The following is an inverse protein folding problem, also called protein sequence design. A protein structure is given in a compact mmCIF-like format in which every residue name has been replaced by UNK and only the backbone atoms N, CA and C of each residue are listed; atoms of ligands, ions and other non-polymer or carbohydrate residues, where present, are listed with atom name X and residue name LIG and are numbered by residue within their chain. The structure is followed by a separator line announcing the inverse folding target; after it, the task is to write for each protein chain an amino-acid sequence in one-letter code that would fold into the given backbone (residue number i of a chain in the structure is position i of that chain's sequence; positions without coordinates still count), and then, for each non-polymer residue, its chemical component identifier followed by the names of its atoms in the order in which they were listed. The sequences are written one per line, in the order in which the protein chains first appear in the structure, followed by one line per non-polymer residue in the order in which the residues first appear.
data_IF_128387405972
#
_entry.id   IF_128387405972
#
_cell.length_a   1.000
_cell.length_b   1.000
_cell.length_c   1.000
_cell.angle_alpha   90.00
_cell.angle_beta   90.00
_cell.angle_gamma   90.00
#
_symmetry.space_group_name_H-M   'P 1'
#
loop_
_entity.id
_entity.type
_entity.pdbx_description
1 polymer ?
#
# COMPACT_ATOMS: atom_id res chain seq x y z
N UNK A 1 -9.17 8.98 -11.51
CA UNK A 1 -9.60 7.72 -11.82
C UNK A 1 -11.15 6.95 -11.24
N UNK A 2 -11.07 7.88 -10.17
CA UNK A 2 -12.76 7.97 -9.78
C UNK A 2 -14.08 8.10 -10.23
N UNK A 3 -13.63 8.81 -11.20
CA UNK A 3 -14.97 9.31 -12.64
C UNK A 3 -15.18 7.71 -13.29
N UNK A 4 -13.91 7.03 -13.44
CA UNK A 4 -14.54 5.81 -14.73
C UNK A 4 -14.67 4.29 -13.69
N UNK A 5 -14.63 4.48 -12.59
CA UNK A 5 -14.80 3.62 -11.71
C UNK A 5 -16.58 3.86 -10.99
N UNK A 6 -16.94 5.20 -10.61
CA UNK A 6 -17.94 5.97 -10.62
C UNK A 6 -18.87 5.36 -11.98
N UNK A 7 -18.53 5.81 -13.00
CA UNK A 7 -19.44 5.46 -14.11
C UNK A 7 -19.53 4.19 -14.45
N UNK A 8 -18.07 2.97 -14.59
CA UNK A 8 -18.72 1.22 -14.16
C UNK A 8 -19.89 1.12 -13.61
N UNK A 9 -19.73 1.66 -12.18
CA UNK A 9 -20.53 1.39 -11.31
C UNK A 9 -21.94 1.71 -11.34
N UNK A 10 -21.89 3.10 -12.08
CA UNK A 10 -23.62 3.10 -12.66
C UNK A 10 -24.44 2.28 -13.35
N UNK A 11 -23.14 2.05 -14.36
CA UNK A 11 -23.01 0.88 -15.60
C UNK A 11 -24.37 -0.27 -14.95
N UNK A 12 -23.72 -0.77 -13.84
CA UNK A 12 -23.72 -2.18 -13.12
C UNK A 12 -24.97 -1.50 -12.48
N UNK A 13 -25.38 -0.91 -11.42
CA UNK A 13 -26.79 -0.46 -11.10
C UNK A 13 -27.75 -0.20 -11.96
N UNK A 14 -27.61 0.51 -12.79
CA UNK A 14 -28.53 0.46 -14.21
C UNK A 14 -28.77 -1.02 -14.47
N UNK A 15 -27.71 -1.82 -15.46
CA UNK A 15 -28.33 -3.32 -15.58
C UNK A 15 -29.19 -4.09 -14.84
N UNK A 16 -28.33 -4.24 -12.90
CA UNK A 16 -29.06 -4.86 -11.83
C UNK A 16 -30.70 -4.12 -11.61
N UNK A 17 -31.09 -2.48 -12.11
CA UNK A 17 -32.26 -2.07 -12.00
C UNK A 17 -33.20 -2.73 -13.09
N UNK A 18 -32.50 -2.89 -14.25
CA UNK A 18 -33.51 -3.63 -15.09
C UNK A 18 -34.07 -4.90 -15.05
N UNK A 19 -33.21 -5.87 -14.30
CA UNK A 19 -33.08 -7.33 -14.39
C UNK A 19 -34.58 -7.16 -13.19
N UNK A 20 -34.47 -6.38 -12.05
CA UNK A 20 -35.49 -6.22 -10.66
C UNK A 20 -36.49 -5.61 -11.58
N UNK A 21 -36.49 -4.79 -12.65
CA UNK A 21 -38.04 -4.13 -13.22
C UNK A 21 -38.65 -5.23 -14.01
N UNK A 22 -37.75 -5.87 -14.87
CA UNK A 22 -38.74 -7.17 -15.62
C UNK A 22 -38.81 -8.32 -14.60
N UNK A 23 -37.92 -8.83 -13.91
CA UNK A 23 -38.89 -9.51 -12.32
C UNK A 23 -39.96 -9.12 -12.04
N UNK A 24 -40.23 -7.36 -11.70
CA UNK A 24 -41.14 -7.41 -11.18
C UNK A 24 -42.55 -7.47 -12.49
N UNK A 25 -42.19 -6.88 -13.54
CA UNK A 25 -43.05 -6.91 -14.85
C UNK A 25 -43.68 -8.40 -14.82
N UNK A 26 -42.93 -9.39 -15.09
CA UNK A 26 -42.83 -10.99 -14.77
C UNK A 26 -44.16 -11.40 -14.13
N UNK A 27 -43.87 -11.14 -13.15
CA UNK A 27 -44.97 -11.41 -11.79
C UNK A 27 -46.48 -10.88 -12.02
N UNK A 28 -46.61 -9.44 -12.26
CA UNK A 28 -47.43 -8.90 -12.03
C UNK A 28 -48.36 -9.49 -13.55
N UNK A 29 -47.39 -9.58 -14.64
CA UNK A 29 -48.04 -9.96 -15.93
C UNK A 29 -48.75 -11.70 -15.50
N UNK A 30 -47.54 -12.78 -14.92
CA UNK A 30 -48.64 -13.79 -14.72
C UNK A 30 -49.69 -13.89 -13.59
N UNK A 31 -49.88 -12.98 -12.56
CA UNK A 31 -50.72 -12.87 -11.71
C UNK A 31 -52.00 -12.36 -12.85
N UNK A 32 -51.78 -11.38 -13.12
CA UNK A 32 -52.84 -10.89 -14.16
C UNK A 32 -53.62 -12.00 -14.81
N UNK A 33 -53.14 -13.15 -15.44
CA UNK A 33 -53.28 -13.74 -16.32
C UNK A 33 -54.16 -15.21 -15.41
N UNK A 34 -53.76 -15.10 -14.35
CA UNK A 34 -54.54 -16.16 -13.28
C UNK A 34 -55.99 -15.76 -12.67
N UNK A 35 -55.88 -14.04 -13.02
CA UNK A 35 -57.36 -13.41 -12.48
C UNK A 35 -58.25 -13.42 -14.00
N UNK A 36 -57.75 -13.59 -15.53
CA UNK A 36 -58.39 -13.76 -16.24
C UNK A 36 -58.85 -15.01 -17.11
N UNK A 37 -58.34 -16.09 -16.56
CA UNK A 37 -58.82 -17.20 -17.13
C UNK A 37 -59.45 -17.86 -16.14
N UNK A 38 -60.24 -17.53 -16.02
CA UNK A 38 -61.75 -17.75 -15.12
C UNK A 38 -62.82 -17.61 -16.09
N UNK A 39 -64.14 -19.33 -16.94
CA UNK A 39 -64.79 -19.14 -17.37
C UNK A 39 -64.33 -18.82 -18.69
N UNK A 40 -63.17 -18.87 -19.31
CA UNK A 40 -62.92 -18.82 -20.64
C UNK A 40 -62.32 -20.59 -21.05
N UNK A 41 -62.86 -19.75 -22.89
CA UNK A 41 -62.97 -21.11 -23.46
C UNK A 41 -61.42 -21.68 -23.96
N UNK A 42 -61.24 -22.98 -23.62
CA UNK A 42 -59.81 -23.95 -23.72
C UNK A 42 -59.08 -23.14 -25.07
N UNK A 43 -59.31 -22.55 -26.09
CA UNK A 43 -59.23 -22.23 -27.32
C UNK A 43 -58.60 -20.57 -26.62
N UNK A 44 -59.32 -20.10 -26.27
CA UNK A 44 -58.48 -18.64 -25.79
C UNK A 44 -57.46 -19.00 -24.71
N UNK A 45 -57.87 -20.07 -23.83
CA UNK A 45 -56.65 -20.45 -22.77
C UNK A 45 -55.12 -20.65 -23.35
N UNK A 46 -55.06 -21.68 -24.29
CA UNK A 46 -54.28 -21.98 -25.40
C UNK A 46 -53.23 -20.77 -26.31
N UNK A 47 -54.51 -19.93 -26.75
CA UNK A 47 -53.68 -18.62 -27.11
C UNK A 47 -53.16 -17.38 -26.00
N UNK A 48 -53.69 -17.71 -25.17
CA UNK A 48 -52.84 -16.29 -23.66
C UNK A 48 -51.46 -17.46 -23.51
N UNK A 49 -51.21 -18.80 -23.21
CA UNK A 49 -50.40 -19.46 -22.67
C UNK A 49 -49.27 -19.63 -23.78
N UNK A 50 -49.95 -19.51 -25.01
CA UNK A 50 -48.42 -19.30 -26.40
C UNK A 50 -48.15 -17.96 -26.22
N UNK A 51 -48.95 -16.68 -26.01
CA UNK A 51 -48.38 -15.45 -25.87
C UNK A 51 -47.66 -15.68 -24.45
N UNK A 52 -47.86 -15.87 -23.45
CA UNK A 52 -46.70 -16.07 -22.26
C UNK A 52 -45.87 -16.88 -22.39
N UNK A 53 -45.58 -18.21 -23.17
CA UNK A 53 -44.84 -18.64 -23.60
C UNK A 53 -43.37 -17.71 -24.27
N UNK A 54 -44.19 -17.40 -25.44
CA UNK A 54 -43.17 -16.39 -26.13
C UNK A 54 -42.58 -15.02 -24.99
N UNK A 55 -43.41 -14.53 -24.14
CA UNK A 55 -43.03 -13.58 -23.66
C UNK A 55 -41.84 -13.62 -22.24
N UNK A 56 -42.10 -14.99 -22.05
CA UNK A 56 -41.54 -15.82 -20.81
C UNK A 56 -40.14 -16.41 -22.06
N UNK A 57 -40.01 -17.26 -22.79
CA UNK A 57 -38.40 -16.72 -23.90
C UNK A 57 -37.91 -15.48 -23.99
N UNK A 58 -38.50 -14.73 -24.39
CA UNK A 58 -38.04 -13.55 -24.23
C UNK A 58 -37.54 -12.76 -22.98
N UNK A 59 -38.40 -12.68 -21.93
CA UNK A 59 -37.38 -12.16 -20.58
C UNK A 59 -36.33 -13.16 -20.45
N UNK A 60 -36.28 -14.33 -20.72
CA UNK A 60 -35.20 -15.67 -20.32
C UNK A 60 -33.92 -14.87 -20.96
N UNK A 61 -34.30 -14.70 -22.33
CA UNK A 61 -33.17 -14.23 -23.15
C UNK A 61 -32.28 -12.44 -22.98
N UNK A 62 -33.29 -11.58 -22.65
CA UNK A 62 -33.20 -9.92 -22.27
C UNK A 62 -32.25 -10.34 -20.51
N UNK A 63 -32.05 -11.05 -20.02
CA UNK A 63 -31.90 -11.69 -18.40
C UNK A 63 -30.64 -12.17 -18.61
N UNK A 64 -30.25 -13.16 -19.79
CA UNK A 64 -29.03 -13.55 -20.10
C UNK A 64 -27.83 -12.75 -20.59
N UNK A 65 -28.73 -11.71 -21.35
CA UNK A 65 -27.99 -11.08 -21.97
C UNK A 65 -27.49 -9.73 -20.71
N UNK A 66 -28.39 -9.34 -20.03
CA UNK A 66 -27.77 -8.53 -19.19
C UNK A 66 -26.93 -9.59 -17.98
N UNK A 67 -27.16 -10.24 -18.26
CA UNK A 67 -25.74 -11.21 -16.79
C UNK A 67 -24.80 -11.35 -17.68
N UNK A 68 -24.33 -11.36 -19.00
CA UNK A 68 -23.64 -11.43 -19.67
C UNK A 68 -22.86 -10.04 -20.01
N UNK A 69 -23.19 -8.66 -19.56
CA UNK A 69 -23.16 -7.07 -19.74
C UNK A 69 -22.62 -7.26 -18.17
N UNK A 70 -23.62 -7.80 -17.14
CA UNK A 70 -22.64 -7.58 -15.84
C UNK A 70 -21.11 -8.33 -15.54
N UNK A 71 -21.18 -9.56 -16.22
CA UNK A 71 -19.91 -10.93 -16.08
C UNK A 71 -18.81 -9.88 -16.45
N UNK A 72 -18.77 -8.95 -17.90
CA UNK A 72 -18.17 -8.39 -18.60
C UNK A 72 -17.90 -6.85 -18.02
N UNK A 73 -18.03 -6.27 -17.33
CA UNK A 73 -18.14 -5.06 -16.04
C UNK A 73 -17.47 -5.20 -15.05
N UNK A 74 -18.07 -6.48 -14.60
CA UNK A 74 -17.04 -6.77 -12.96
C UNK A 74 -15.78 -7.92 -13.43
N UNK A 75 -15.42 -8.21 -14.10
CA UNK A 75 -14.19 -8.62 -14.58
C UNK A 75 -13.59 -7.58 -15.14
N UNK A 76 -13.94 -6.65 -15.74
CA UNK A 76 -13.41 -5.35 -16.57
C UNK A 76 -12.72 -4.50 -15.48
N UNK A 77 -13.57 -4.35 -14.08
CA UNK A 77 -13.49 -3.79 -13.14
C UNK A 77 -12.42 -4.49 -11.92
N UNK A 78 -12.33 -5.51 -11.94
CA UNK A 78 -11.55 -6.28 -11.29
C UNK A 78 -10.12 -6.32 -11.43
N UNK A 79 -10.00 -6.30 -12.68
CA UNK A 79 -9.23 -6.17 -14.03
C UNK A 79 -8.26 -4.75 -13.66
N UNK A 80 -8.96 -3.47 -13.64
CA UNK A 80 -8.40 -2.48 -13.13
C UNK A 80 -8.42 -2.00 -11.62
N UNK A 81 -8.80 -2.69 -11.06
CA UNK A 81 -8.65 -2.27 -9.41
C UNK A 81 -7.52 -3.46 -8.92
N UNK A 82 -6.97 -4.62 -9.67
CA UNK A 82 -6.26 -5.43 -9.44
C UNK A 82 -4.63 -4.38 -10.18
N UNK A 83 -4.62 -3.78 -11.15
CA UNK A 83 -3.63 -3.12 -11.95
C UNK A 83 -3.47 -2.09 -10.95
N UNK A 84 -4.18 -1.48 -10.46
CA UNK A 84 -4.34 -0.15 -9.26
C UNK A 84 -3.80 -0.79 -8.24
N UNK A 85 -3.72 -2.05 -7.49
CA UNK A 85 -3.05 -2.65 -6.38
C UNK A 85 -2.02 -2.88 -6.84
N UNK A 86 -1.65 -3.25 -7.82
CA UNK A 86 -0.17 -3.29 -8.14
C UNK A 86 0.67 -2.42 -8.13
N UNK A 87 0.14 -1.29 -8.53
CA UNK A 87 1.43 -0.04 -9.02
C UNK A 87 1.25 0.47 -8.04
N UNK A 88 0.07 0.48 -7.28
CA UNK A 88 0.44 1.01 -5.48
C UNK A 88 1.30 0.36 -4.59
N UNK A 89 1.36 -0.95 -4.82
CA UNK A 89 2.54 -1.81 -3.93
C UNK A 89 3.61 -1.41 -4.44
N UNK A 90 3.68 -1.49 -5.83
CA UNK A 90 5.46 -1.31 -6.29
C UNK A 90 5.83 0.27 -5.86
N UNK A 91 5.14 1.34 -6.44
CA UNK A 91 5.26 2.47 -5.48
C UNK A 91 5.47 2.71 -4.05
N UNK A 92 4.79 1.90 -3.20
CA UNK A 92 5.08 1.59 -1.77
C UNK A 92 6.43 0.85 -1.27
N UNK A 93 7.17 -0.08 -2.60
CA UNK A 93 8.22 -0.64 -2.03
C UNK A 93 9.15 0.12 -2.46
N UNK A 94 9.32 1.30 -3.47
CA UNK A 94 10.23 2.21 -4.32
C UNK A 94 10.27 3.04 -2.88
N UNK A 95 9.16 3.87 -2.50
CA UNK A 95 9.38 4.55 -1.49
C UNK A 95 10.10 3.73 0.28
N UNK A 96 9.65 2.55 -0.09
CA UNK A 96 10.52 1.99 1.34
C UNK A 96 11.61 2.09 1.49
N UNK A 97 12.33 1.49 0.05
CA UNK A 97 13.79 0.87 -0.37
C UNK A 97 14.38 2.91 -0.38
N UNK A 98 13.80 3.59 -1.01
CA UNK A 98 14.26 4.73 -0.81
C UNK A 98 14.34 5.86 0.84
N UNK A 99 13.31 5.25 1.65
CA UNK A 99 13.68 5.40 3.30
C UNK A 99 14.53 4.96 3.78
N UNK A 100 14.72 3.32 3.46
CA UNK A 100 15.62 2.56 4.38
C UNK A 100 17.14 3.25 3.89
N UNK A 101 17.14 3.70 2.37
CA UNK A 101 18.07 3.79 1.72
C UNK A 101 19.05 5.64 2.55
N UNK A 102 17.86 6.25 2.69
CA UNK A 102 18.20 7.72 3.33
C UNK A 102 18.43 7.47 5.04
N UNK A 103 17.89 6.51 5.78
CA UNK A 103 17.77 5.75 6.96
C UNK A 103 19.44 5.48 7.16
N UNK A 104 20.04 4.47 6.62
CA UNK A 104 21.12 3.83 6.51
C UNK A 104 22.34 4.97 6.47
N UNK A 105 22.14 6.16 5.25
CA UNK A 105 22.93 7.27 5.22
C UNK A 105 22.69 8.07 6.43
N UNK A 106 21.55 8.79 7.13
CA UNK A 106 21.84 8.97 8.54
C UNK A 106 22.63 8.81 9.47
N UNK A 107 21.94 7.32 9.24
CA UNK A 107 22.91 6.74 10.51
C UNK A 107 24.65 5.89 10.38
N UNK A 108 24.86 6.46 9.08
CA UNK A 108 26.86 6.42 8.57
C UNK A 108 26.92 7.41 9.09
N UNK A 109 26.26 9.10 9.06
CA UNK A 109 26.38 10.48 9.27
C UNK A 109 26.81 10.82 10.92
N UNK A 110 25.46 9.86 11.60
CA UNK A 110 25.57 10.03 12.78
C UNK A 110 26.65 9.35 13.73
N UNK A 111 27.36 8.12 13.15
CA UNK A 111 28.40 7.29 13.57
C UNK A 111 29.70 8.21 13.25
N UNK A 112 29.98 9.01 11.93
CA UNK A 112 30.72 9.80 11.63
C UNK A 112 31.09 11.30 12.58
N UNK A 113 30.30 11.11 13.29
CA UNK A 113 29.76 12.78 13.87
C UNK A 113 29.76 12.31 15.84
N UNK A 114 29.99 11.22 15.98
CA UNK A 114 29.28 10.80 17.31
C UNK A 114 30.75 10.25 18.04
N UNK A 115 30.81 10.13 19.63
CA UNK A 115 32.13 9.30 20.34
C UNK A 115 31.49 7.90 20.62
N UNK A 116 32.05 6.54 19.94
CA UNK A 116 32.16 5.63 20.16
C UNK A 116 32.25 4.78 21.28
N UNK A 117 32.31 5.89 22.95
CA UNK A 117 32.48 5.60 23.94
C UNK A 117 31.02 5.74 24.53
N UNK A 118 30.87 7.27 24.49
CA UNK A 118 29.28 7.70 24.90
C UNK A 118 28.02 7.63 23.85
N UNK A 119 28.23 7.34 23.01
CA UNK A 119 27.39 8.03 21.81
C UNK A 119 26.89 9.54 21.91
N UNK A 120 27.29 10.37 22.33
CA UNK A 120 27.50 11.98 22.07
C UNK A 120 28.44 12.87 20.98
N UNK A 121 27.51 13.53 20.21
CA UNK A 121 28.17 13.95 19.25
C UNK A 121 29.53 14.72 19.53
N UNK A 122 31.09 15.10 19.07
CA UNK A 122 31.71 15.60 18.93
C UNK A 122 31.76 17.33 19.37
N UNK A 123 32.08 17.51 20.36
CA UNK A 123 32.63 19.30 20.02
C UNK A 123 33.27 19.59 19.37
N UNK A 124 33.54 21.28 18.98
CA UNK A 124 34.25 21.57 18.02
C UNK A 124 35.67 21.96 19.32
N UNK A 125 35.14 22.09 20.44
CA UNK A 125 36.08 22.98 21.57
C UNK A 125 35.72 21.62 23.04
N UNK A 126 36.71 22.27 23.96
CA UNK A 126 36.76 21.82 25.30
C UNK A 126 37.23 20.60 25.79
N UNK A 127 36.11 19.49 26.71
CA UNK A 127 36.65 18.49 27.23
C UNK A 127 36.35 17.04 25.97
N UNK A 128 35.28 17.23 25.54
CA UNK A 128 34.68 16.32 24.94
C UNK A 128 34.97 16.07 22.96
N UNK A 129 36.22 17.39 22.82
CA UNK A 129 36.76 17.57 21.41
C UNK A 129 36.76 16.09 20.73
N UNK A 130 37.03 15.96 19.80
CA UNK A 130 37.74 14.70 18.56
C UNK A 130 39.03 14.80 18.74
N UNK A 131 39.61 13.88 18.72
CA UNK A 131 40.94 13.26 18.98
C UNK A 131 41.45 11.66 18.78
N UNK A 132 42.10 11.49 17.79
CA UNK A 132 43.03 10.42 16.80
C UNK A 132 43.65 9.49 18.40
N UNK A 133 43.63 8.08 18.20
CA UNK A 133 45.21 7.78 18.67
C UNK A 133 46.24 7.35 17.33
N UNK A 134 47.24 6.89 17.74
CA UNK A 134 48.16 6.21 16.99
C UNK A 134 47.54 5.35 15.75
N UNK A 135 46.47 4.16 16.34
CA UNK A 135 45.74 3.63 15.65
C UNK A 135 44.74 3.99 14.87
N UNK A 136 44.43 5.14 14.51
CA UNK A 136 43.76 6.56 14.14
C UNK A 136 42.53 6.07 14.05
N UNK A 137 41.84 5.57 14.87
CA UNK A 137 40.29 5.46 15.78
C UNK A 137 39.92 7.00 16.34
N UNK A 138 38.88 7.27 16.49
CA UNK A 138 38.83 9.07 17.00
C UNK A 138 37.67 8.58 17.95
N UNK A 139 38.01 9.53 18.99
CA UNK A 139 37.15 9.79 20.62
C UNK A 139 36.81 11.16 20.74
N UNK A 140 36.06 11.19 22.14
CA UNK A 140 36.01 12.54 22.56
C UNK A 140 37.19 12.22 23.68
N UNK A 141 37.80 13.50 23.67
CA UNK A 141 39.16 13.62 24.46
C UNK A 141 39.07 12.80 25.81
N UNK A 142 38.09 13.47 26.62
CA UNK A 142 37.21 13.02 28.07
C UNK A 142 37.45 11.51 27.90
N UNK A 143 36.56 11.33 27.04
CA UNK A 143 36.25 9.74 27.05
C UNK A 143 37.34 8.67 26.92
N UNK A 144 38.37 8.87 25.89
CA UNK A 144 39.21 8.14 25.25
C UNK A 144 40.24 8.32 26.37
N UNK A 145 40.41 9.52 26.80
CA UNK A 145 41.68 9.84 28.30
C UNK A 145 40.84 8.76 29.79
N UNK A 146 39.90 8.57 29.96
CA UNK A 146 38.78 7.96 31.15
C UNK A 146 39.20 6.60 30.60
N UNK A 147 39.32 5.64 29.25
CA UNK A 147 38.94 4.72 28.52
C UNK A 147 40.72 3.93 29.04
N UNK A 148 41.51 4.36 28.16
CA UNK A 148 42.70 4.04 28.16
C UNK A 148 43.70 4.09 29.39
N UNK A 149 42.88 5.02 30.45
CA UNK A 149 43.70 4.96 32.03
C UNK A 149 43.26 3.51 32.42
N UNK A 150 42.33 3.07 32.52
CA UNK A 150 41.74 1.51 32.89
C UNK A 150 42.26 0.34 32.08
N UNK A 151 42.65 0.81 30.74
CA UNK A 151 42.67 -0.63 30.35
C UNK A 151 44.14 -0.61 29.00
N UNK A 152 44.37 0.79 29.03
CA UNK A 152 45.77 1.09 28.08
C UNK A 152 45.39 0.57 26.87
N UNK A 153 44.54 0.27 26.04
CA UNK A 153 44.10 -0.19 24.67
C UNK A 153 42.77 0.68 24.14
N UNK A 154 42.59 0.58 22.89
CA UNK A 154 42.02 0.95 22.19
C UNK A 154 40.62 0.29 22.49
N UNK A 155 39.67 1.38 22.38
CA UNK A 155 38.10 0.36 22.81
C UNK A 155 38.00 -0.47 21.32
N UNK A 156 38.34 0.02 20.12
CA UNK A 156 37.47 -0.58 18.75
C UNK A 156 38.46 -1.39 18.67
N UNK A 157 40.52 -1.13 18.56
CA UNK A 157 40.87 -2.54 17.81
C UNK A 157 42.19 -3.39 18.86
N UNK A 158 41.87 -2.52 20.48
CA UNK A 158 42.34 -3.55 21.18
C UNK A 158 44.03 -3.03 21.12
N UNK A 159 44.56 -2.58 19.99
CA UNK A 159 45.83 -1.78 19.85
C UNK A 159 46.43 -1.11 21.53
N UNK A 160 47.18 -1.63 21.94
CA UNK A 160 48.13 -0.29 23.11
C UNK A 160 47.86 1.30 22.70
N UNK A 161 47.21 1.83 23.92
CA UNK A 161 47.05 3.18 23.63
C UNK A 161 47.75 3.96 24.43
N UNK A 162 48.26 4.89 25.01
CA UNK A 162 48.58 5.73 26.34
C UNK A 162 48.00 7.62 25.56
N UNK A 163 48.08 7.74 27.14
CA UNK A 163 47.72 9.32 27.03
C UNK A 163 49.00 10.09 26.45
N UNK A 164 50.08 9.86 25.95
CA UNK A 164 51.07 10.61 24.67
C UNK A 164 50.36 10.56 23.11
N UNK A 165 49.60 9.04 23.20
CA UNK A 165 49.46 8.41 21.71
C UNK A 165 47.99 9.61 21.43
N UNK A 166 47.41 10.54 22.66
CA UNK A 166 45.76 11.25 22.39
C UNK A 166 46.50 12.38 21.10
N UNK A 167 46.02 12.75 19.79
CA UNK A 167 46.15 13.72 19.43
C UNK A 167 45.05 14.27 18.85
N UNK A 168 45.10 15.86 19.10
CA UNK A 168 43.71 16.46 18.48
C UNK A 168 43.33 16.20 17.43
N UNK A 169 42.31 16.21 16.53
CA UNK A 169 42.03 16.42 15.02
C UNK A 169 41.21 17.72 14.89
N UNK A 170 41.70 18.31 13.91
CA UNK A 170 40.92 19.74 13.81
C UNK A 170 40.47 19.28 11.93
N UNK A 171 38.72 19.39 12.53
CA UNK A 171 38.01 19.57 10.96
C UNK A 171 37.41 20.39 10.73
N UNK A 172 36.83 21.44 9.49
CA UNK A 172 36.11 21.89 9.46
C UNK A 172 34.59 21.89 9.43
N UNK A 173 33.82 20.31 9.64
CA UNK A 173 32.70 20.58 9.87
C UNK A 173 31.80 19.83 10.91
N UNK A 174 32.46 20.11 12.28
CA UNK A 174 32.52 19.54 13.67
C UNK A 174 32.03 20.95 14.16
N UNK A 175 29.83 20.64 14.18
CA UNK A 175 29.33 22.09 14.57
C UNK A 175 30.11 22.56 15.68
N UNK A 176 29.88 23.80 15.79
CA UNK A 176 30.29 24.77 17.23
C UNK A 176 29.80 24.21 18.71
#
# INVERSE_FOLDING_TARGET
MSSNSSESLNKMKSLVGKMIFMQVTEHLFLRAQQLLDSDVSIEERVRRMEVLNNNMKWFNSERTRILEQLQLNIFGQISVEHHNAMNMSENLYELREGLDGLSRRMESMQEDITCSICLSPWSSNGRHRVVSLRCGHLFGNSCIRTAIRRSHRCPICRRRALHADVRRIFSRRISH
#
